data_IF_276277044019
#
_entry.id   IF_276277044019
#
_cell.length_a   1.000
_cell.length_b   1.000
_cell.length_c   1.000
_cell.angle_alpha   90.00
_cell.angle_beta   90.00
_cell.angle_gamma   90.00
#
_symmetry.space_group_name_H-M   'P 1'
#
loop_
_entity.id
_entity.type
_entity.pdbx_description
1 polymer ?
#
# COMPACT_ATOMS: atom_id res chain seq x y z
N UNK A 1 12.24 -3.81 15.88
CA UNK A 1 12.88 -4.89 15.07
C UNK A 1 11.10 -5.42 14.54
N UNK A 2 10.35 -5.46 13.60
CA UNK A 2 9.28 -6.53 13.46
C UNK A 2 9.41 -7.27 12.94
N UNK A 3 9.15 -8.88 13.32
CA UNK A 3 8.91 -9.83 12.76
C UNK A 3 8.52 -10.24 11.91
N UNK A 4 9.25 -10.59 10.48
CA UNK A 4 8.81 -11.19 9.66
C UNK A 4 8.13 -12.44 9.82
N UNK A 5 6.30 -13.03 9.84
CA UNK A 5 5.95 -13.91 9.92
C UNK A 5 5.35 -14.98 8.52
N UNK A 6 5.65 -14.00 7.51
CA UNK A 6 5.37 -15.18 6.67
C UNK A 6 5.66 -16.35 5.40
N UNK A 7 6.41 -17.05 6.29
CA UNK A 7 7.48 -18.00 5.75
C UNK A 7 7.10 -19.09 6.92
N UNK A 8 6.95 -20.44 6.17
CA UNK A 8 6.41 -21.75 7.22
C UNK A 8 7.60 -21.90 7.56
N UNK A 9 7.36 -22.47 9.24
CA UNK A 9 8.41 -23.15 9.59
C UNK A 9 9.20 -21.73 10.59
N UNK A 10 10.14 -22.26 11.54
CA UNK A 10 10.61 -21.23 12.74
C UNK A 10 11.58 -20.88 11.40
N UNK A 11 11.92 -19.55 11.15
CA UNK A 11 12.35 -19.09 10.00
C UNK A 11 13.62 -18.59 11.02
N UNK A 12 15.02 -19.00 10.56
CA UNK A 12 16.20 -18.75 11.06
C UNK A 12 16.68 -17.22 11.33
N UNK A 13 17.19 -16.58 12.59
CA UNK A 13 18.03 -15.57 12.02
C UNK A 13 18.65 -14.64 10.85
N UNK A 14 18.65 -15.86 10.12
CA UNK A 14 19.24 -15.81 8.81
C UNK A 14 18.68 -15.43 7.73
N UNK A 15 17.42 -16.32 7.39
CA UNK A 15 16.31 -16.20 6.52
C UNK A 15 15.90 -15.05 6.67
N UNK A 16 15.71 -13.87 7.98
CA UNK A 16 14.63 -13.11 8.10
C UNK A 16 16.05 -11.45 7.74
N UNK A 17 17.36 -12.14 7.86
CA UNK A 17 18.62 -10.47 7.54
C UNK A 17 18.22 -11.22 5.70
N UNK A 18 17.80 -11.74 5.13
CA UNK A 18 17.67 -12.51 3.75
C UNK A 18 16.73 -11.48 3.26
N UNK A 19 15.52 -12.21 3.65
CA UNK A 19 14.47 -11.35 3.10
C UNK A 19 14.74 -9.90 3.03
N UNK A 20 14.84 -9.53 4.52
CA UNK A 20 15.59 -7.68 4.97
C UNK A 20 16.77 -7.43 3.82
N UNK A 21 17.33 -8.09 3.13
CA UNK A 21 18.50 -7.29 1.98
C UNK A 21 17.93 -7.68 0.86
N UNK A 22 16.69 -8.29 0.97
CA UNK A 22 16.04 -8.56 -0.70
C UNK A 22 15.40 -7.35 -0.71
N UNK A 23 14.30 -7.15 0.37
CA UNK A 23 13.49 -5.88 0.85
C UNK A 23 13.94 -4.97 0.03
N UNK A 24 15.37 -4.55 0.71
CA UNK A 24 15.90 -3.21 0.62
C UNK A 24 16.49 -3.15 -0.84
N UNK A 25 16.72 -4.42 -1.13
CA UNK A 25 17.34 -4.16 -2.97
C UNK A 25 16.06 -3.57 -3.55
N UNK A 26 14.97 -4.41 -3.57
CA UNK A 26 13.98 -3.96 -4.18
C UNK A 26 13.24 -2.43 -4.04
N UNK A 27 13.02 -1.91 -2.49
CA UNK A 27 13.23 -0.67 -2.65
C UNK A 27 13.72 0.31 -3.20
N UNK A 28 15.27 -0.18 -3.59
CA UNK A 28 16.26 0.94 -4.20
C UNK A 28 15.85 0.85 -5.63
N UNK A 29 15.61 -0.18 -5.66
CA UNK A 29 14.81 -0.61 -7.59
C UNK A 29 13.90 0.17 -8.17
N UNK A 30 12.62 0.58 -6.79
CA UNK A 30 11.81 1.00 -7.25
C UNK A 30 11.70 2.99 -7.32
N UNK A 31 12.29 3.18 -6.40
CA UNK A 31 12.88 4.47 -6.44
C UNK A 31 13.90 4.96 -7.54
N UNK A 32 14.67 3.90 -8.41
CA UNK A 32 15.77 4.28 -9.67
C UNK A 32 14.60 5.21 -10.21
N UNK A 33 15.72 6.23 -11.28
CA UNK A 33 14.58 7.54 -12.27
C UNK A 33 14.90 6.35 -13.15
N UNK A 34 13.10 6.62 -13.58
CA UNK A 34 12.92 6.39 -14.77
C UNK A 34 11.73 4.78 -15.15
N UNK A 35 11.69 4.67 -13.61
CA UNK A 35 10.87 3.46 -13.25
C UNK A 35 9.87 3.59 -13.03
N UNK A 36 9.01 3.50 -13.67
CA UNK A 36 7.59 4.10 -13.34
C UNK A 36 7.07 2.85 -11.95
N UNK A 37 6.59 3.23 -11.20
CA UNK A 37 5.66 2.73 -10.51
C UNK A 37 3.98 2.81 -10.87
N UNK A 38 3.93 1.83 -12.04
CA UNK A 38 2.52 1.73 -12.34
C UNK A 38 2.93 0.43 -13.36
N UNK A 39 3.23 -0.45 -12.78
CA UNK A 39 3.11 -1.49 -13.66
C UNK A 39 2.44 -2.46 -12.10
N UNK A 40 1.00 -2.88 -12.39
CA UNK A 40 0.31 -3.07 -11.34
C UNK A 40 1.21 -4.58 -10.51
N UNK A 41 1.72 -5.33 -11.59
CA UNK A 41 2.63 -6.24 -10.64
C UNK A 41 3.85 -5.91 -10.10
N UNK A 42 4.68 -4.96 -10.37
CA UNK A 42 5.70 -4.25 -9.34
C UNK A 42 5.16 -3.60 -7.82
N UNK A 43 3.62 -2.93 -8.41
CA UNK A 43 3.77 -2.89 -7.23
C UNK A 43 2.75 -3.85 -5.99
N UNK A 44 1.84 -4.61 -6.68
CA UNK A 44 1.61 -5.90 -6.06
C UNK A 44 2.77 -6.52 -5.52
N UNK A 45 3.38 -7.18 -6.13
CA UNK A 45 4.67 -7.90 -5.58
C UNK A 45 5.62 -7.03 -4.13
N UNK A 46 6.08 -5.30 -4.47
CA UNK A 46 6.18 -5.26 -3.26
C UNK A 46 5.15 -4.93 -2.01
N UNK A 47 3.82 -5.06 -2.53
CA UNK A 47 3.04 -4.94 -1.46
C UNK A 47 2.52 -6.26 -0.92
N UNK A 48 2.53 -7.18 -1.01
CA UNK A 48 2.52 -8.69 -1.01
C UNK A 48 3.75 -8.96 0.23
N UNK A 49 4.92 -8.91 -0.43
CA UNK A 49 6.24 -8.57 0.34
C UNK A 49 6.25 -7.74 2.01
N UNK A 50 5.22 -6.61 1.78
CA UNK A 50 5.45 -6.08 3.07
C UNK A 50 4.27 -6.21 3.97
N UNK A 51 3.09 -6.47 3.65
CA UNK A 51 1.60 -6.18 3.67
C UNK A 51 0.80 -7.78 4.06
N UNK A 52 0.97 -9.16 3.31
CA UNK A 52 0.70 -9.95 3.20
C UNK A 52 0.56 -11.29 4.98
N UNK A 53 1.94 -10.53 5.46
CA UNK A 53 2.11 -11.06 6.50
C UNK A 53 1.74 -10.17 8.01
N UNK A 54 1.28 -9.10 7.63
CA UNK A 54 0.87 -7.99 9.14
C UNK A 54 -0.98 -8.81 9.81
N UNK A 55 0.04 -9.17 10.44
CA UNK A 55 -1.75 -9.22 12.11
C UNK A 55 -2.27 -8.68 12.22
N UNK A 56 -2.26 -7.02 12.02
CA UNK A 56 -3.21 -5.98 12.01
C UNK A 56 -3.50 -5.35 10.42
N UNK A 57 -4.63 -4.60 10.69
CA UNK A 57 -4.28 -3.61 8.94
C UNK A 57 -3.95 -2.59 9.56
N UNK A 58 -2.68 -2.82 8.18
CA UNK A 58 -2.30 -1.40 8.06
C UNK A 58 -2.68 -0.54 6.73
N UNK A 59 -2.92 0.66 6.76
CA UNK A 59 -3.37 1.49 5.75
C UNK A 59 -1.90 2.58 5.35
N UNK A 60 -1.67 2.07 4.07
CA UNK A 60 -0.35 2.84 3.78
C UNK A 60 -0.98 3.44 2.13
N UNK A 61 0.24 4.06 1.86
CA UNK A 61 0.02 5.41 0.96
C UNK A 61 1.11 5.58 -0.09
N UNK A 62 1.10 5.36 -1.06
CA UNK A 62 2.33 5.48 -1.74
C UNK A 62 2.17 6.30 -2.60
N UNK A 63 3.51 7.81 -2.27
CA UNK A 63 3.10 9.13 -3.16
C UNK A 63 4.05 9.11 -4.63
N UNK A 64 3.35 9.27 -5.53
CA UNK A 64 3.48 9.16 -6.81
C UNK A 64 4.16 10.66 -7.39
N UNK A 65 4.48 10.65 -8.28
CA UNK A 65 5.39 12.25 -8.90
C UNK A 65 4.54 12.22 -10.03
N UNK A 66 4.86 13.25 -11.10
CA UNK A 66 3.92 13.09 -12.33
C UNK A 66 4.45 12.39 -13.31
N UNK A 67 5.37 11.24 -13.47
CA UNK A 67 6.12 10.39 -13.99
C UNK A 67 5.30 9.27 -14.02
N UNK A 68 4.50 9.02 -12.46
CA UNK A 68 4.45 8.27 -11.69
C UNK A 68 5.23 7.50 -11.23
N UNK A 69 6.46 7.94 -10.38
CA UNK A 69 7.38 7.23 -10.04
C UNK A 69 7.76 7.58 -8.37
N UNK A 70 7.91 6.55 -7.60
CA UNK A 70 7.78 6.59 -6.18
C UNK A 70 8.64 7.72 -5.63
N UNK A 71 7.94 8.39 -4.87
CA UNK A 71 8.48 9.14 -4.36
C UNK A 71 8.96 8.99 -2.29
N UNK A 72 7.86 8.50 -2.22
CA UNK A 72 7.76 7.64 -0.80
C UNK A 72 7.17 6.57 -0.38
N UNK A 73 6.77 6.13 0.67
CA UNK A 73 5.69 5.59 1.07
C UNK A 73 5.71 5.67 2.59
N UNK A 74 4.40 5.74 2.84
CA UNK A 74 4.10 5.30 4.77
C UNK A 74 3.00 4.52 4.93
N UNK A 75 3.16 3.91 5.97
CA UNK A 75 2.35 3.36 6.66
C UNK A 75 1.52 4.70 7.52
N UNK A 76 -0.15 4.97 7.24
CA UNK A 76 -0.38 6.25 7.99
C UNK A 76 -0.70 6.14 9.23
N UNK A 77 -1.89 4.66 9.06
CA UNK A 77 -2.73 4.14 10.30
C UNK A 77 -2.10 2.69 10.08
N UNK A 78 -2.28 2.14 11.25
CA UNK A 78 -2.44 0.79 11.66
C UNK A 78 -3.76 0.58 12.55
N UNK A 79 -4.38 0.04 12.42
CA UNK A 79 -5.51 -0.64 13.03
C UNK A 79 -5.52 -1.41 14.18
N UNK A 80 -6.88 -1.95 14.55
CA UNK A 80 -7.00 -3.37 15.07
C UNK A 80 -7.10 -4.45 14.61
N UNK A 81 -7.67 -5.21 14.99
CA UNK A 81 -7.33 -6.88 13.84
C UNK A 81 -9.09 -6.82 12.99
N UNK A 82 -9.90 -5.73 13.40
CA UNK A 82 -11.24 -5.56 12.97
C UNK A 82 -11.22 -4.56 12.03
N UNK A 83 -10.70 -3.60 12.40
CA UNK A 83 -10.50 -2.39 11.36
C UNK A 83 -9.42 -1.14 11.40
N UNK A 84 -8.97 -0.22 10.92
CA UNK A 84 -8.55 0.48 10.16
C UNK A 84 -9.45 2.19 10.43
N UNK A 85 -9.23 3.12 11.08
CA UNK A 85 -9.86 4.26 11.18
C UNK A 85 -8.94 5.44 10.20
N UNK A 86 -9.38 5.11 9.17
CA UNK A 86 -8.70 6.18 8.36
C UNK A 86 -9.00 7.89 7.83
N UNK A 87 -8.06 8.81 8.38
CA UNK A 87 -8.71 10.41 8.33
C UNK A 87 -8.16 10.54 6.94
N UNK A 88 -9.08 11.23 6.34
CA UNK A 88 -8.86 12.01 4.81
C UNK A 88 -7.84 13.24 4.97
N UNK A 89 -8.01 13.67 6.09
CA UNK A 89 -7.46 15.16 6.29
C UNK A 89 -6.06 14.48 6.21
N UNK A 90 -5.34 13.74 7.37
CA UNK A 90 -3.94 13.11 7.47
C UNK A 90 -3.28 12.77 5.64
N UNK A 91 -4.12 11.94 5.27
CA UNK A 91 -3.80 11.44 3.73
C UNK A 91 -3.67 12.90 2.55
N UNK A 92 -4.36 14.08 2.51
CA UNK A 92 -3.93 14.88 1.77
C UNK A 92 -2.94 15.69 2.70
N UNK A 93 -2.89 16.22 3.35
CA UNK A 93 -1.92 16.45 4.05
C UNK A 93 -0.21 15.54 4.10
N UNK A 94 -0.34 14.16 3.88
CA UNK A 94 1.36 13.96 3.67
C UNK A 94 0.97 14.24 2.15
N UNK A 95 0.20 13.74 1.13
CA UNK A 95 0.45 13.81 0.20
C UNK A 95 0.85 15.24 -0.73
N UNK A 96 0.28 16.27 -0.18
CA UNK A 96 0.87 17.54 -0.25
C UNK A 96 2.42 17.56 0.49
N UNK A 97 2.93 16.82 1.55
CA UNK A 97 4.02 17.22 2.36
C UNK A 97 5.15 16.54 1.11
N UNK A 98 4.82 15.74 0.28
CA UNK A 98 5.70 14.98 -0.47
C UNK A 98 5.99 15.29 -2.13
N UNK A 99 4.58 16.24 -2.29
CA UNK A 99 4.64 17.02 -3.37
C UNK A 99 3.72 15.74 -4.63
N UNK A 100 3.25 14.83 -3.91
CA UNK A 100 2.62 13.68 -4.97
C UNK A 100 1.49 14.57 -6.04
N UNK A 101 1.37 14.16 -6.92
CA UNK A 101 0.60 14.33 -8.03
C UNK A 101 -0.58 13.17 -8.14
N UNK A 102 0.46 11.94 -7.62
CA UNK A 102 -0.98 10.79 -7.33
C UNK A 102 -0.29 10.03 -6.22
N UNK A 103 -1.24 9.28 -5.52
CA UNK A 103 -1.14 8.53 -5.15
C UNK A 103 -2.05 6.98 -4.86
N UNK A 104 -1.41 5.99 -4.54
CA UNK A 104 -1.66 4.62 -4.74
C UNK A 104 -1.94 4.29 -3.25
N UNK A 105 -3.56 3.90 -2.74
CA UNK A 105 -3.98 3.14 -1.50
C UNK A 105 -3.96 2.21 -1.40
N UNK A 106 -3.25 1.35 0.17
CA UNK A 106 -3.32 0.13 -0.12
C UNK A 106 -3.94 -0.02 1.46
N UNK A 107 -4.08 -1.83 1.57
CA UNK A 107 -4.63 -1.60 2.89
C UNK A 107 -4.53 -3.33 2.98
N UNK A 108 -3.89 -3.91 3.91
CA UNK A 108 -4.02 -5.30 4.15
C UNK A 108 -5.69 -5.89 5.19
N UNK A 109 -6.03 -7.26 4.42
CA UNK A 109 -6.75 -7.70 5.42
C UNK A 109 -6.58 -9.15 5.88
N UNK A 110 -5.97 -9.05 7.19
CA UNK A 110 -5.51 -10.12 8.41
C UNK A 110 -5.87 -11.64 7.90
N UNK A 111 -7.20 -11.74 7.80
CA UNK A 111 -7.97 -12.84 7.20
C UNK A 111 -7.85 -13.68 6.10
N UNK A 112 -7.15 -12.84 4.78
CA UNK A 112 -6.71 -13.21 3.30
C UNK A 112 -7.68 -12.68 2.59
N UNK A 113 -9.06 -12.35 3.24
CA UNK A 113 -10.11 -12.23 2.28
C UNK A 113 -9.73 -10.52 1.35
N UNK A 114 -10.19 -10.61 0.17
CA UNK A 114 -9.85 -9.49 -0.36
C UNK A 114 -11.03 -8.48 -1.13
N UNK A 115 -12.07 -9.44 -0.87
CA UNK A 115 -13.66 -8.73 -1.61
C UNK A 115 -13.44 -7.34 -0.48
N UNK A 116 -13.59 -6.04 -1.06
CA UNK A 116 -14.04 -4.72 -0.51
C UNK A 116 -14.67 -4.77 0.45
N UNK A 117 -15.12 -4.91 1.57
CA UNK A 117 -16.65 -4.15 2.53
C UNK A 117 -17.06 -2.96 2.08
N UNK A 118 -18.27 -2.75 2.50
CA UNK A 118 -19.06 -0.67 1.98
C UNK A 118 -18.04 -0.24 2.96
N UNK A 119 -17.32 -0.38 3.94
CA UNK A 119 -16.86 0.96 4.36
C UNK A 119 -15.73 0.98 3.77
N UNK A 120 -14.70 0.27 3.03
CA UNK A 120 -13.70 0.42 1.94
C UNK A 120 -14.35 1.36 0.96
N UNK A 121 -15.02 0.85 -0.36
CA UNK A 121 -15.59 1.41 -0.63
C UNK A 121 -15.91 2.88 -0.32
N UNK A 122 -16.66 3.12 0.41
CA UNK A 122 -17.26 4.41 0.88
C UNK A 122 -15.95 5.18 1.20
N UNK A 123 -15.01 4.79 1.83
CA UNK A 123 -13.46 5.38 1.97
C UNK A 123 -13.02 5.91 1.18
N UNK A 124 -13.06 4.78 -0.29
CA UNK A 124 -12.00 5.14 -1.02
C UNK A 124 -12.61 6.46 -2.14
N UNK A 125 -14.42 6.05 -2.25
CA UNK A 125 -14.87 7.11 -2.72
C UNK A 125 -14.61 8.35 -1.71
N UNK A 126 -14.40 8.88 -0.96
CA UNK A 126 -14.38 9.82 -0.25
C UNK A 126 -12.76 10.49 -0.09
N UNK A 127 -11.86 9.28 -0.25
CA UNK A 127 -10.39 9.52 -0.54
C UNK A 127 -10.52 9.93 -1.66
N UNK A 128 -10.80 9.85 -2.60
CA UNK A 128 -10.73 9.87 -4.49
C UNK A 128 -11.21 11.73 -4.64
N UNK A 129 -12.38 11.82 -3.44
CA UNK A 129 -12.94 13.23 -4.21
C UNK A 129 -12.31 14.46 -3.31
N UNK A 130 -11.60 13.83 -2.45
CA UNK A 130 -10.79 14.87 -1.57
C UNK A 130 -9.59 15.21 -1.79
N UNK A 131 -8.94 14.47 -2.81
CA UNK A 131 -7.69 14.34 -3.74
C UNK A 131 -7.98 15.21 -4.59
N UNK A 132 -9.06 14.92 -4.93
CA UNK A 132 -8.89 15.78 -6.55
C UNK A 132 -9.56 16.99 -6.11
N UNK A 133 -9.46 17.85 -5.35
CA UNK A 133 -9.68 18.93 -4.79
C UNK A 133 -8.40 19.39 -5.11
N UNK A 134 -7.31 18.68 -5.00
CA UNK A 134 -6.33 19.65 -4.28
C UNK A 134 -5.74 19.05 -5.74
N UNK A 135 -5.84 18.63 -6.66
CA UNK A 135 -4.74 17.94 -7.96
C UNK A 135 -4.68 16.90 -7.62
N UNK A 136 -4.72 16.08 -6.64
CA UNK A 136 -3.88 14.59 -6.73
C UNK A 136 -4.61 13.45 -7.25
N UNK A 137 -3.83 12.75 -8.26
CA UNK A 137 -4.78 11.69 -8.35
C UNK A 137 -5.17 10.38 -7.53
N UNK A 138 -5.75 9.30 -7.92
CA UNK A 138 -6.00 8.06 -7.38
C UNK A 138 -5.93 7.08 -8.42
N UNK A 139 -4.54 6.69 -8.76
CA UNK A 139 -4.33 5.63 -9.72
C UNK A 139 -5.22 3.96 -9.44
N UNK A 140 -5.45 3.83 -8.35
CA UNK A 140 -5.64 2.54 -7.53
C UNK A 140 -5.77 2.77 -6.14
N UNK A 141 -6.74 1.68 -5.73
CA UNK A 141 -6.56 1.24 -4.41
C UNK A 141 -6.21 -0.36 -3.85
N UNK A 142 -5.57 -0.75 -3.55
CA UNK A 142 -5.36 -2.40 -3.30
C UNK A 142 -5.50 -3.13 -1.99
N UNK A 143 -6.19 -3.77 -2.25
CA UNK A 143 -6.25 -4.68 -0.97
C UNK A 143 -5.48 -5.55 -0.84
N UNK A 144 -4.89 -6.16 0.15
CA UNK A 144 -3.91 -7.49 0.42
C UNK A 144 -4.68 -8.15 1.22
N UNK A 145 -4.71 -9.21 0.85
CA UNK A 145 -5.26 -10.54 1.59
C UNK A 145 -3.89 -12.04 1.50
N UNK A 146 -2.98 -11.82 1.78
CA UNK A 146 -2.17 -12.68 1.53
C UNK A 146 -1.68 -13.04 0.40
N UNK A 147 -1.50 -13.87 -0.33
CA UNK A 147 -1.31 -14.10 -2.07
C UNK A 147 -1.86 -12.97 -2.92
N UNK A 148 -3.27 -13.09 -2.61
CA UNK A 148 -3.73 -12.70 -3.55
C UNK A 148 -4.29 -10.88 -3.15
N UNK A 149 -4.22 -9.57 -4.47
CA UNK A 149 -4.42 -8.44 -4.24
C UNK A 149 -5.64 -7.77 -4.94
N UNK A 150 -6.59 -7.21 -4.69
CA UNK A 150 -7.71 -7.02 -5.18
C UNK A 150 -7.56 -5.26 -5.56
N UNK A 151 -7.62 -4.85 -6.62
CA UNK A 151 -7.65 -3.38 -7.27
C UNK A 151 -9.06 -2.96 -7.84
N UNK A 152 -9.30 -1.78 -7.22
CA UNK A 152 -10.65 -0.79 -7.02
C UNK A 152 -10.73 -0.33 -8.66
N UNK A 153 -9.35 -0.11 -9.44
CA UNK A 153 -9.29 0.19 -11.05
C UNK A 153 -9.49 -1.38 -11.63
N UNK A 154 -8.82 -1.99 -11.36
CA UNK A 154 -9.48 -2.77 -12.46
C UNK A 154 -11.09 -3.81 -12.43
N UNK A 155 -11.27 -3.55 -11.49
CA UNK A 155 -13.02 -4.35 -10.93
C UNK A 155 -13.72 -2.70 -11.17
N UNK A 156 -13.47 -1.53 -11.67
CA UNK A 156 -14.50 -0.60 -12.36
C UNK A 156 -14.89 0.21 -10.91
N UNK A 157 -14.44 0.32 -9.50
CA UNK A 157 -14.47 1.35 -8.47
C UNK A 157 -14.23 2.39 -8.34
N UNK A 158 -13.35 3.26 -9.08
CA UNK A 158 -12.18 4.16 -9.38
C UNK A 158 -12.66 4.61 -10.50
#
# INVERSE_FOLDING_TARGET
MKQLSFLPGEMTPQDRRLIQRALRALDRHLHEPGVAFTSTHAVREWLRLHMAALEREEFRVLYLDNQNQLIAHETLFTGTINRTEVHPREVVKRALYFNAAAVILAHNHPSGETTPSQADKTLTQRLVQVLQLVDIRVPDHLIVGGRQIYSFAEHGLL
#
